data_IF_129758635409
#
_entry.id   IF_129758635409
#
_cell.length_a   1.000
_cell.length_b   1.000
_cell.length_c   1.000
_cell.angle_alpha   90.00
_cell.angle_beta   90.00
_cell.angle_gamma   90.00
#
_symmetry.space_group_name_H-M   'P 1'
#
loop_
_entity.id
_entity.type
_entity.pdbx_description
1 polymer ?
#
# COMPACT_ATOMS: atom_id res chain seq x y z
N UNK A 1 -26.35 0.26 17.73
CA UNK A 1 -25.26 0.90 16.93
C UNK A 1 -25.26 2.12 16.63
N UNK A 2 -24.75 3.16 17.19
CA UNK A 2 -25.26 4.53 16.96
C UNK A 2 -24.78 5.29 15.31
N UNK A 3 -25.46 5.76 15.19
CA UNK A 3 -25.13 7.20 13.76
C UNK A 3 -24.14 7.03 13.65
N UNK A 4 -23.03 7.56 14.44
CA UNK A 4 -21.47 7.58 14.25
C UNK A 4 -20.92 6.57 13.93
N UNK A 5 -21.22 5.42 14.18
CA UNK A 5 -21.08 4.00 13.62
C UNK A 5 -21.02 3.90 11.74
N UNK A 6 -22.35 4.28 11.46
CA UNK A 6 -23.20 4.30 10.35
C UNK A 6 -22.29 5.62 9.22
N UNK A 7 -22.03 6.69 9.98
CA UNK A 7 -21.66 7.96 9.17
C UNK A 7 -20.14 7.33 8.51
N UNK A 8 -19.09 6.63 9.68
CA UNK A 8 -18.09 6.19 9.30
C UNK A 8 -17.74 4.96 8.42
N UNK A 9 -18.42 4.20 8.48
CA UNK A 9 -18.61 3.10 7.45
C UNK A 9 -18.90 3.33 5.51
N UNK A 10 -19.38 4.64 5.88
CA UNK A 10 -20.14 5.50 4.23
C UNK A 10 -18.46 6.04 3.88
N UNK A 11 -18.27 6.56 4.75
CA UNK A 11 -16.79 8.23 4.83
C UNK A 11 -15.56 7.11 4.45
N UNK A 12 -15.39 5.74 5.19
CA UNK A 12 -14.30 4.97 4.46
C UNK A 12 -14.40 4.27 3.50
N UNK A 13 -15.32 4.42 2.74
CA UNK A 13 -15.68 3.68 1.66
C UNK A 13 -13.97 3.55 0.54
N UNK A 14 -14.05 5.17 0.19
CA UNK A 14 -12.86 5.24 -0.96
C UNK A 14 -11.91 4.72 -0.98
N UNK A 15 -11.41 4.38 0.78
CA UNK A 15 -10.21 4.00 1.63
C UNK A 15 -10.06 2.37 1.22
N UNK A 16 -11.04 1.84 1.11
CA UNK A 16 -11.36 0.37 0.55
C UNK A 16 -11.23 0.74 -0.63
N UNK A 17 -11.82 0.86 -1.29
CA UNK A 17 -11.69 1.07 -2.89
C UNK A 17 -9.83 1.06 -2.86
N UNK A 18 -9.22 1.80 -2.57
CA UNK A 18 -8.04 1.80 -2.57
C UNK A 18 -6.74 0.13 -2.63
N UNK A 19 -7.62 0.14 -1.18
CA UNK A 19 -7.02 -1.42 -0.84
C UNK A 19 -7.70 -2.54 -2.04
N UNK A 20 -8.69 -2.54 -2.43
CA UNK A 20 -9.31 -3.39 -3.30
C UNK A 20 -8.46 -3.24 -4.38
N UNK A 21 -8.40 -1.83 -4.79
CA UNK A 21 -7.57 -1.71 -6.54
C UNK A 21 -5.95 -2.37 -6.33
N UNK A 22 -5.32 -2.05 -4.88
CA UNK A 22 -4.04 -3.06 -5.28
C UNK A 22 -4.06 -3.76 -5.11
N UNK A 23 -4.87 -4.44 -4.09
CA UNK A 23 -5.10 -6.02 -4.48
C UNK A 23 -5.46 -6.58 -5.24
N UNK A 24 -6.61 -6.02 -6.20
CA UNK A 24 -6.48 -6.54 -7.80
C UNK A 24 -5.34 -6.17 -9.03
N UNK A 25 -4.69 -5.20 -8.72
CA UNK A 25 -3.16 -4.96 -9.15
C UNK A 25 -2.35 -6.08 -8.98
N UNK A 26 -2.09 -6.62 -7.88
CA UNK A 26 -1.24 -7.80 -6.94
C UNK A 26 -1.78 -9.33 -8.57
N UNK A 27 -3.10 -9.48 -7.92
CA UNK A 27 -3.82 -10.69 -8.61
C UNK A 27 -3.55 -10.42 -9.79
N UNK A 28 -3.90 -9.48 -10.61
CA UNK A 28 -3.65 -9.35 -12.19
C UNK A 28 -2.80 -8.93 -12.79
N UNK A 29 -0.87 -9.00 -12.16
CA UNK A 29 0.05 -9.37 -12.82
C UNK A 29 0.47 -10.27 -12.13
N UNK A 30 0.17 -11.59 -11.34
CA UNK A 30 0.40 -12.63 -10.90
C UNK A 30 -0.39 -13.36 -12.00
N UNK A 31 -1.56 -12.92 -12.74
CA UNK A 31 -2.43 -13.74 -13.60
C UNK A 31 -2.09 -13.68 -14.76
N UNK A 32 -1.24 -12.19 -15.64
CA UNK A 32 -0.69 -11.63 -16.01
C UNK A 32 0.85 -12.42 -16.57
N UNK A 33 1.88 -12.56 -15.76
CA UNK A 33 3.18 -13.93 -15.50
C UNK A 33 2.77 -15.43 -15.90
N UNK A 34 1.82 -15.69 -15.52
CA UNK A 34 1.09 -17.13 -15.64
C UNK A 34 0.73 -17.24 -17.10
N UNK A 35 0.03 -16.45 -17.88
CA UNK A 35 -0.49 -16.96 -19.10
C UNK A 35 0.88 -16.23 -19.84
N UNK A 36 1.46 -15.33 -19.86
CA UNK A 36 2.08 -14.96 -20.80
C UNK A 36 4.00 -15.13 -19.82
N UNK A 37 3.91 -16.30 -19.33
CA UNK A 37 5.33 -16.46 -18.84
C UNK A 37 6.85 -16.19 -19.86
N UNK A 38 6.38 -17.01 -21.27
CA UNK A 38 7.75 -17.23 -21.88
C UNK A 38 8.16 -15.84 -22.78
N UNK A 39 6.16 -15.20 -22.63
CA UNK A 39 7.01 -13.63 -23.67
C UNK A 39 7.64 -12.56 -22.56
N UNK A 40 7.23 -12.71 -21.47
CA UNK A 40 7.40 -11.97 -20.51
C UNK A 40 9.08 -11.91 -20.01
N UNK A 41 9.59 -12.43 -19.92
CA UNK A 41 11.51 -13.26 -19.73
C UNK A 41 12.40 -12.74 -20.44
N UNK A 42 12.89 -11.34 -20.15
CA UNK A 42 14.03 -11.33 -20.63
C UNK A 42 15.30 -11.65 -20.58
N UNK A 43 15.09 -12.54 -19.15
CA UNK A 43 16.76 -13.33 -18.98
C UNK A 43 17.60 -12.65 -19.03
N UNK A 44 18.11 -11.67 -17.96
CA UNK A 44 19.30 -11.32 -17.56
C UNK A 44 20.59 -12.70 -17.34
N UNK A 45 21.33 -11.89 -17.48
CA UNK A 45 22.63 -12.96 -16.61
C UNK A 45 22.31 -13.26 -15.10
N UNK A 46 22.65 -14.53 -14.48
CA UNK A 46 22.56 -14.65 -12.91
C UNK A 46 22.88 -13.73 -12.10
N UNK A 47 24.19 -13.18 -12.35
CA UNK A 47 25.03 -12.30 -11.36
C UNK A 47 24.20 -10.85 -10.81
N UNK A 48 23.67 -10.79 -12.17
CA UNK A 48 23.38 -9.14 -12.05
C UNK A 48 21.95 -9.69 -11.71
N UNK A 49 21.22 -10.54 -11.48
CA UNK A 49 19.58 -10.96 -11.55
C UNK A 49 19.74 -11.27 -9.78
N UNK A 50 21.11 -11.59 -9.07
CA UNK A 50 21.25 -11.77 -7.96
C UNK A 50 21.19 -10.71 -7.25
N UNK A 51 21.89 -9.68 -7.58
CA UNK A 51 22.41 -8.74 -7.15
C UNK A 51 20.94 -7.43 -6.94
N UNK A 52 19.94 -7.58 -8.14
CA UNK A 52 18.97 -6.74 -7.83
C UNK A 52 17.96 -7.43 -7.21
N UNK A 53 17.82 -8.96 -7.06
CA UNK A 53 16.91 -9.24 -6.31
C UNK A 53 17.35 -8.96 -4.49
N UNK A 54 19.07 -9.13 -4.73
CA UNK A 54 19.42 -8.73 -2.46
C UNK A 54 19.19 -7.33 -2.40
N UNK A 55 19.38 -6.77 -3.50
CA UNK A 55 18.85 -4.94 -3.09
C UNK A 55 17.53 -4.84 -2.79
N UNK A 56 16.49 -5.48 -4.08
CA UNK A 56 14.91 -4.76 -3.54
C UNK A 56 14.71 -5.79 -2.21
N UNK A 57 15.31 -7.27 -2.18
CA UNK A 57 14.66 -7.68 -0.31
C UNK A 57 15.43 -6.41 0.50
N UNK A 58 16.06 -6.27 0.60
CA UNK A 58 16.65 -5.13 1.28
C UNK A 58 16.00 -4.01 1.60
N UNK A 59 15.59 -3.48 0.30
CA UNK A 59 14.63 -2.16 0.44
C UNK A 59 13.50 -2.67 0.99
N UNK A 60 12.37 -4.09 0.90
CA UNK A 60 11.36 -4.31 0.76
C UNK A 60 11.33 -4.44 2.47
N UNK A 61 12.47 -5.27 2.92
CA UNK A 61 12.55 -4.87 4.58
C UNK A 61 12.68 -3.89 5.52
N UNK A 62 13.24 -2.30 4.68
CA UNK A 62 13.33 -1.45 4.85
C UNK A 62 12.23 -0.60 4.71
N UNK A 63 11.47 -0.73 3.88
CA UNK A 63 9.99 -0.16 3.33
C UNK A 63 8.85 -0.32 4.24
N UNK A 64 8.75 -1.74 4.60
CA UNK A 64 8.16 -1.71 5.79
C UNK A 64 7.86 -1.17 6.78
N UNK A 65 8.60 -1.13 7.74
CA UNK A 65 9.03 -0.47 9.22
C UNK A 65 9.12 1.32 9.09
N UNK A 66 9.44 1.65 7.53
CA UNK A 66 9.52 2.95 6.81
C UNK A 66 7.97 3.71 7.16
N UNK A 67 7.00 2.52 6.33
CA UNK A 67 5.73 3.02 5.88
C UNK A 67 4.77 3.09 6.76
N UNK A 68 5.31 2.51 7.95
CA UNK A 68 4.33 2.19 9.57
C UNK A 68 4.96 3.62 10.00
N UNK A 69 6.07 3.83 10.16
CA UNK A 69 6.54 5.34 10.61
C UNK A 69 5.44 6.40 9.74
N UNK A 70 6.29 6.37 8.31
CA UNK A 70 5.39 7.82 7.15
C UNK A 70 3.86 7.49 7.54
N UNK A 71 3.20 6.30 8.05
CA UNK A 71 1.43 6.33 8.54
C UNK A 71 1.72 6.74 9.69
N UNK A 72 2.36 7.39 10.61
CA UNK A 72 2.37 7.83 12.20
C UNK A 72 2.16 9.25 11.86
N UNK A 73 3.77 9.80 11.04
CA UNK A 73 3.63 10.72 10.78
C UNK A 73 2.50 12.06 10.11
N UNK A 74 1.94 11.50 8.99
CA UNK A 74 1.02 11.41 7.91
C UNK A 74 -0.14 11.74 8.81
N UNK A 75 -1.00 10.99 9.77
CA UNK A 75 -1.94 10.76 10.52
C UNK A 75 -1.62 12.16 11.80
N UNK A 76 -0.61 12.58 12.48
CA UNK A 76 -0.01 13.55 13.45
C UNK A 76 -0.40 14.77 12.07
N UNK A 77 -0.18 14.77 11.14
CA UNK A 77 -0.11 16.06 10.04
C UNK A 77 -1.52 16.32 10.03
N UNK A 78 -2.33 15.10 9.34
CA UNK A 78 -3.68 15.36 9.37
C UNK A 78 -4.89 16.27 10.49
N UNK A 79 -4.20 15.97 11.97
CA UNK A 79 -4.72 16.57 12.73
C UNK A 79 -4.31 17.85 13.05
N UNK A 80 -3.00 18.16 12.80
CA UNK A 80 -2.05 19.63 13.32
C UNK A 80 -2.05 20.69 12.21
N UNK A 81 -2.37 20.31 10.85
CA UNK A 81 -2.15 21.14 9.81
C UNK A 81 -3.46 21.77 9.59
N UNK A 82 -3.50 23.04 9.95
CA UNK A 82 -4.88 24.27 9.32
C UNK A 82 -4.79 23.99 7.80
N UNK A 83 -5.95 23.94 7.85
CA UNK A 83 -6.55 23.89 6.22
C UNK A 83 -7.93 23.77 5.84
N UNK A 84 -8.16 23.79 4.25
CA UNK A 84 -9.41 23.71 4.14
C UNK A 84 -10.15 22.33 4.15
N UNK A 85 -9.53 21.21 4.08
CA UNK A 85 -9.08 19.71 3.61
C UNK A 85 -10.08 19.20 4.92
N UNK A 86 -10.86 18.32 4.30
CA UNK A 86 -11.73 17.42 5.25
C UNK A 86 -11.39 16.55 5.60
N UNK A 87 -11.82 15.59 6.96
CA UNK A 87 -11.03 15.08 7.51
C UNK A 87 -10.79 13.72 6.59
N UNK A 88 -12.18 13.63 5.61
CA UNK A 88 -12.00 12.42 4.74
C UNK A 88 -11.02 12.51 3.85
N UNK A 89 -10.46 13.30 3.07
CA UNK A 89 -9.80 13.85 1.66
C UNK A 89 -8.23 13.65 2.74
N UNK A 90 -7.87 14.19 3.85
CA UNK A 90 -6.62 14.61 4.60
C UNK A 90 -6.53 12.80 4.75
N UNK A 91 -7.37 11.60 5.00
CA UNK A 91 -7.48 10.46 4.97
C UNK A 91 -7.13 9.40 4.03
N UNK A 92 -7.72 10.04 3.26
CA UNK A 92 -7.80 9.08 1.89
C UNK A 92 -6.12 9.28 1.65
N UNK A 93 -5.63 10.61 1.29
CA UNK A 93 -4.07 10.97 1.45
C UNK A 93 -3.27 9.90 1.85
N UNK A 94 -3.51 9.72 2.96
CA UNK A 94 -2.68 8.61 3.77
C UNK A 94 -3.06 7.18 3.45
N UNK A 95 -3.73 7.16 3.25
CA UNK A 95 -4.09 5.74 2.19
C UNK A 95 -3.70 5.28 0.88
N UNK A 96 -3.52 6.56 0.75
CA UNK A 96 -2.90 6.40 -1.30
C UNK A 96 -1.39 6.08 -0.93
N UNK A 97 -0.89 7.40 0.00
CA UNK A 97 0.61 7.16 -0.05
C UNK A 97 1.53 6.19 0.70
N UNK A 98 0.28 5.20 1.89
CA UNK A 98 0.88 4.10 2.65
C UNK A 98 0.94 2.91 1.75
N UNK A 99 -0.39 3.00 1.09
CA UNK A 99 -0.78 1.91 -0.23
C UNK A 99 0.23 1.64 -1.05
N UNK A 100 0.32 2.61 -2.02
CA UNK A 100 1.49 3.31 -2.68
C UNK A 100 2.55 2.10 -2.74
N UNK A 101 3.35 2.90 -1.31
CA UNK A 101 4.28 2.23 -0.66
C UNK A 101 4.45 0.49 -0.79
N UNK A 102 3.73 0.49 0.16
CA UNK A 102 3.59 -1.18 -0.48
C UNK A 102 3.52 -2.15 -1.79
N UNK A 103 2.90 -1.16 -2.59
CA UNK A 103 2.49 -1.96 -4.07
C UNK A 103 3.73 -1.61 -4.41
N UNK A 104 4.85 -0.54 -4.45
CA UNK A 104 5.89 -0.45 -4.93
C UNK A 104 6.87 -1.47 -4.26
N UNK A 105 6.73 -2.23 -3.19
CA UNK A 105 7.27 -3.31 -2.75
C UNK A 105 6.73 -4.67 -3.79
N UNK A 106 5.41 -4.71 -3.82
CA UNK A 106 4.52 -5.89 -4.31
C UNK A 106 5.14 -5.94 -5.95
N UNK A 107 5.49 -4.91 -6.72
CA UNK A 107 5.94 -4.99 -8.01
C UNK A 107 7.40 -5.30 -8.13
N UNK A 108 8.30 -5.03 -7.19
CA UNK A 108 9.24 -5.61 -7.07
C UNK A 108 9.65 -7.23 -7.80
N UNK A 109 8.60 -7.75 -7.09
CA UNK A 109 8.16 -9.17 -7.51
C UNK A 109 8.13 -9.41 -8.83
N UNK A 110 7.17 -8.58 -9.87
CA UNK A 110 7.05 -8.54 -11.16
C UNK A 110 8.41 -8.55 -11.43
N UNK A 111 8.87 -7.05 -11.18
CA UNK A 111 9.84 -6.77 -12.31
C UNK A 111 11.21 -7.55 -12.02
N UNK A 112 11.51 -8.49 -10.85
CA UNK A 112 12.20 -9.59 -10.90
C UNK A 112 11.89 -10.79 -11.58
N UNK A 113 10.45 -11.18 -11.92
CA UNK A 113 9.56 -12.27 -13.05
C UNK A 113 10.14 -11.73 -14.09
N UNK A 114 10.28 -10.67 -14.77
CA UNK A 114 10.38 -9.99 -15.90
C UNK A 114 11.81 -10.13 -16.44
N UNK A 115 13.00 -9.96 -15.52
CA UNK A 115 13.96 -9.99 -15.64
C UNK A 115 14.68 -11.51 -16.03
N UNK A 116 13.37 -12.21 -15.51
CA UNK A 116 13.86 -13.49 -15.82
C UNK A 116 13.66 -14.68 -14.39
N UNK A 117 13.13 -14.41 -13.38
CA UNK A 117 13.69 -14.61 -11.83
C UNK A 117 12.11 -15.29 -11.99
N UNK A 118 12.42 -16.74 -11.00
CA UNK A 118 11.40 -17.53 -11.14
C UNK A 118 9.62 -17.23 -10.35
N UNK A 119 8.95 -17.95 -10.36
CA UNK A 119 7.73 -17.63 -9.63
C UNK A 119 7.60 -17.21 -8.48
N UNK A 120 8.33 -18.27 -7.33
CA UNK A 120 8.66 -18.16 -6.00
C UNK A 120 9.63 -16.46 -5.63
N UNK A 121 10.12 -15.64 -6.13
CA UNK A 121 10.43 -14.02 -6.31
C UNK A 121 8.95 -13.51 -6.54
N UNK A 122 8.45 -13.83 -7.39
CA UNK A 122 7.09 -13.48 -7.46
C UNK A 122 6.08 -13.47 -6.63
N UNK A 123 5.58 -14.66 -5.78
CA UNK A 123 4.87 -14.95 -4.90
C UNK A 123 5.79 -14.08 -3.82
N UNK A 124 6.68 -14.42 -3.16
CA UNK A 124 7.42 -14.12 -2.27
C UNK A 124 6.82 -12.49 -2.05
N UNK A 125 7.23 -11.44 -3.16
CA UNK A 125 6.75 -10.13 -2.74
C UNK A 125 5.39 -9.95 -3.16
N UNK A 126 4.64 -10.75 -3.51
CA UNK A 126 3.08 -10.43 -3.88
C UNK A 126 2.52 -10.79 -2.21
N UNK A 127 2.48 -11.61 -1.63
CA UNK A 127 2.38 -12.34 -0.49
C UNK A 127 2.94 -11.09 0.30
N UNK A 128 4.16 -10.80 0.36
CA UNK A 128 4.41 -9.51 1.31
C UNK A 128 3.40 -8.22 1.12
N UNK A 129 3.12 -7.81 -0.37
CA UNK A 129 2.07 -6.53 -0.69
C UNK A 129 0.81 -6.79 -0.50
N UNK A 130 0.36 -7.82 0.06
CA UNK A 130 -1.04 -8.66 0.42
C UNK A 130 -0.81 -8.62 1.86
N UNK A 131 0.23 -8.58 2.76
CA UNK A 131 0.61 -8.89 4.09
C UNK A 131 0.44 -6.93 4.09
N UNK A 132 1.09 -6.58 3.47
CA UNK A 132 1.11 -5.18 3.69
C UNK A 132 -0.18 -4.37 3.91
N UNK A 133 -1.08 -4.76 2.49
CA UNK A 133 -2.46 -4.39 2.21
C UNK A 133 -3.26 -4.17 3.78
N UNK A 134 -3.28 -5.48 4.30
CA UNK A 134 -4.03 -5.63 5.04
C UNK A 134 -3.24 -4.92 6.73
N UNK A 135 -1.74 -4.98 6.72
CA UNK A 135 -1.13 -4.10 8.00
C UNK A 135 -1.64 -2.65 8.02
N UNK A 136 -1.92 -2.20 6.68
CA UNK A 136 -2.05 -0.68 6.23
C UNK A 136 -3.33 -0.66 5.98
N UNK A 137 -4.24 -0.98 5.76
CA UNK A 137 -5.61 -0.77 5.86
C UNK A 137 -6.04 0.38 6.38
N UNK A 138 -7.73 0.52 6.32
CA UNK A 138 -8.05 1.66 6.63
C UNK A 138 -8.43 1.35 7.97
N UNK A 139 -8.75 2.04 8.99
CA UNK A 139 -8.76 2.40 10.57
C UNK A 139 -9.31 2.89 11.17
N UNK A 140 -11.13 2.90 11.20
CA UNK A 140 -12.02 4.01 11.66
C UNK A 140 -11.73 4.52 12.75
N UNK A 141 -10.87 4.13 13.79
CA UNK A 141 -10.85 4.66 14.78
C UNK A 141 -9.64 6.21 14.51
N UNK A 142 -8.73 5.82 13.47
CA UNK A 142 -7.73 7.18 13.41
C UNK A 142 -8.66 7.91 12.08
N UNK A 143 -9.45 7.87 11.63
CA UNK A 143 -10.08 8.38 11.11
C UNK A 143 -11.06 9.20 12.15
N UNK A 144 -11.89 8.45 13.37
CA UNK A 144 -12.61 9.46 13.77
C UNK A 144 -11.87 10.86 14.64
N UNK A 145 -10.40 9.99 14.77
CA UNK A 145 -9.64 11.39 15.73
C UNK A 145 -9.31 12.50 14.65
N UNK A 146 -8.72 12.13 13.56
CA UNK A 146 -8.71 13.39 12.43
C UNK A 146 -10.01 14.01 12.52
N UNK A 147 -11.37 13.30 12.43
CA UNK A 147 -12.74 14.09 12.20
C UNK A 147 -13.20 14.86 13.62
N UNK A 148 -12.28 14.56 14.94
CA UNK A 148 -12.67 14.90 15.90
C UNK A 148 -11.61 16.20 16.46
N UNK A 149 -10.34 16.26 16.33
CA UNK A 149 -8.93 17.54 15.74
C UNK A 149 -9.86 18.29 15.24
N UNK A 150 -10.25 18.22 13.86
CA UNK A 150 -10.93 19.21 13.09
C UNK A 150 -12.10 19.95 13.25
N UNK A 151 -13.11 19.46 14.40
CA UNK A 151 -14.25 19.64 15.06
C UNK A 151 -13.92 21.16 16.08
N UNK A 152 -12.92 20.92 16.81
CA UNK A 152 -12.37 21.61 18.05
C UNK A 152 -11.63 22.80 17.47
N UNK A 153 -11.12 22.88 16.03
CA UNK A 153 -10.38 23.78 15.26
C UNK A 153 -10.96 24.89 14.87
N UNK A 154 -12.55 24.35 14.28
CA UNK A 154 -13.31 24.98 13.59
C UNK A 154 -14.33 26.04 15.00
N UNK A 155 -14.45 25.81 16.14
CA UNK A 155 -14.86 26.27 16.87
C UNK A 155 -14.03 27.15 17.57
#
# INVERSE_FOLDING_TARGET
MSAQAQLSAADLRPHWLVCAAMLLTVLGYNLVCHLWADELQIGIDEAQRVLIRSVLYGLAILLFPFTKLLRHILLRLNQTMPGPKTARQRYLLTIIITQALIEFVSLSGLVMFILGDGFNTLYIFSVMGVLGIFLHKPNPSEYLTIAAALSIENK
#
